data_IF_100761756483
#
_entry.id   IF_100761756483
#
_cell.length_a   1.000
_cell.length_b   1.000
_cell.length_c   1.000
_cell.angle_alpha   90.00
_cell.angle_beta   90.00
_cell.angle_gamma   90.00
#
_symmetry.space_group_name_H-M   'P 1'
#
loop_
_entity.id
_entity.type
_entity.pdbx_description
1 polymer ?
#
# COMPACT_ATOMS: atom_id res chain seq x y z
N UNK A 1 -16.67 12.68 -5.65
CA UNK A 1 -16.66 12.03 -6.86
C UNK A 1 -17.11 10.41 -6.30
N UNK A 2 -18.02 9.85 -7.12
CA UNK A 2 -17.87 8.29 -6.62
C UNK A 2 -16.67 8.07 -7.31
N UNK A 3 -16.36 6.72 -6.50
CA UNK A 3 -15.34 6.03 -6.56
C UNK A 3 -15.61 4.26 -5.84
N UNK A 4 -15.18 3.11 -6.99
CA UNK A 4 -15.19 2.19 -6.35
C UNK A 4 -13.68 1.28 -5.99
N UNK A 5 -14.12 0.16 -5.13
CA UNK A 5 -12.71 -0.84 -4.59
C UNK A 5 -11.65 -0.95 -5.80
N UNK A 6 -11.21 -0.82 -5.83
CA UNK A 6 -9.86 -0.88 -6.16
C UNK A 6 -9.26 0.60 -7.82
N UNK A 7 -10.51 1.30 -7.63
CA UNK A 7 -9.90 2.87 -8.63
C UNK A 7 -8.68 3.51 -8.10
N UNK A 8 -8.23 3.84 -9.18
CA UNK A 8 -6.64 4.45 -8.19
C UNK A 8 -7.53 5.86 -8.39
N UNK A 9 -6.64 6.45 -7.04
CA UNK A 9 -6.76 7.69 -6.43
C UNK A 9 -6.07 8.75 -6.64
N UNK A 10 -4.79 7.96 -6.05
CA UNK A 10 -3.50 8.72 -6.53
C UNK A 10 -2.32 7.95 -6.77
N UNK A 11 -1.34 8.78 -7.53
CA UNK A 11 0.00 7.94 -8.41
C UNK A 11 0.98 8.64 -7.21
N UNK A 12 1.64 8.13 -6.92
CA UNK A 12 3.17 8.40 -5.75
C UNK A 12 4.26 8.39 -6.44
N UNK A 13 5.21 8.84 -6.84
CA UNK A 13 6.58 8.83 -7.42
C UNK A 13 7.28 8.70 -6.37
N UNK A 14 8.05 7.73 -6.27
CA UNK A 14 9.18 7.09 -5.63
C UNK A 14 10.60 8.54 -5.23
N UNK A 15 10.91 8.88 -4.65
CA UNK A 15 12.37 9.73 -5.22
C UNK A 15 13.43 8.49 -4.19
N UNK A 16 14.35 8.03 -4.86
CA UNK A 16 15.13 7.40 -4.77
C UNK A 16 16.55 8.33 -3.60
N UNK A 17 16.78 7.71 -2.74
CA UNK A 17 18.09 8.10 -1.79
C UNK A 17 19.31 7.68 -2.56
N UNK A 18 20.53 8.87 -3.28
CA UNK A 18 21.42 8.75 -4.04
C UNK A 18 22.30 7.97 -3.67
N UNK A 19 22.47 7.76 -2.53
CA UNK A 19 23.40 6.49 -1.95
C UNK A 19 22.92 5.42 -2.02
N UNK A 20 21.74 4.78 -1.79
CA UNK A 20 20.77 3.65 -2.03
C UNK A 20 20.97 3.00 -3.42
N UNK A 21 20.68 4.19 -4.24
CA UNK A 21 20.44 3.94 -5.86
C UNK A 21 22.05 3.55 -6.15
N UNK A 22 23.06 4.47 -5.94
CA UNK A 22 24.26 3.83 -6.54
C UNK A 22 24.45 2.61 -6.12
N UNK A 23 24.64 2.35 -5.28
CA UNK A 23 24.58 1.01 -4.09
C UNK A 23 24.26 -0.10 -4.96
N UNK A 24 22.39 0.15 -5.26
CA UNK A 24 21.98 -0.79 -6.47
C UNK A 24 22.59 -1.09 -7.87
N UNK A 25 23.01 0.06 -8.47
CA UNK A 25 23.60 0.02 -9.95
C UNK A 25 25.49 -0.43 -9.71
N UNK A 26 25.78 -0.28 -8.78
CA UNK A 26 27.19 -1.24 -8.37
C UNK A 26 26.66 -2.66 -8.14
N UNK A 27 25.77 -3.02 -7.59
CA UNK A 27 25.59 -4.56 -7.69
C UNK A 27 25.02 -5.26 -8.75
N UNK A 28 24.54 -4.35 -9.36
CA UNK A 28 24.17 -4.82 -11.10
C UNK A 28 25.43 -4.92 -11.95
N UNK A 29 26.10 -3.78 -11.51
CA UNK A 29 27.23 -3.89 -12.37
C UNK A 29 28.14 -5.15 -12.08
N UNK A 30 28.86 -5.30 -10.95
CA UNK A 30 29.35 -7.04 -10.49
C UNK A 30 28.60 -7.88 -10.85
N UNK A 31 27.33 -7.66 -10.46
CA UNK A 31 26.78 -9.10 -10.96
C UNK A 31 26.91 -9.38 -12.69
N UNK A 32 26.51 -8.52 -13.31
CA UNK A 32 26.66 -8.38 -14.65
C UNK A 32 28.20 -9.13 -15.20
N UNK A 33 29.37 -8.53 -14.46
CA UNK A 33 30.67 -8.60 -14.66
C UNK A 33 30.81 -10.43 -14.44
N UNK A 34 30.40 -10.52 -13.52
CA UNK A 34 30.22 -12.25 -12.50
C UNK A 34 29.28 -13.13 -13.60
N UNK A 35 28.36 -12.80 -14.17
CA UNK A 35 27.57 -13.46 -15.13
C UNK A 35 28.53 -13.70 -16.82
N UNK A 36 28.49 -12.67 -17.01
CA UNK A 36 29.46 -12.39 -18.56
C UNK A 36 31.27 -13.41 -18.48
N UNK A 37 31.37 -13.45 -17.28
CA UNK A 37 32.40 -14.38 -16.88
C UNK A 37 32.07 -16.06 -17.00
N UNK A 38 30.71 -16.37 -16.09
CA UNK A 38 30.38 -17.78 -15.90
C UNK A 38 29.72 -18.42 -17.51
N UNK A 39 29.25 -17.11 -18.14
CA UNK A 39 29.06 -17.39 -19.56
C UNK A 39 29.82 -17.73 -20.42
N UNK A 40 30.77 -17.01 -20.32
CA UNK A 40 31.99 -17.87 -21.48
C UNK A 40 32.71 -18.88 -20.83
N UNK A 41 32.97 -19.43 -19.76
CA UNK A 41 33.18 -20.51 -19.13
C UNK A 41 32.39 -21.47 -19.15
N UNK A 42 31.02 -21.57 -19.35
CA UNK A 42 29.54 -22.27 -19.35
C UNK A 42 29.72 -22.77 -21.20
N UNK A 43 29.79 -21.66 -22.04
CA UNK A 43 30.06 -21.61 -23.22
C UNK A 43 31.49 -22.53 -23.83
N UNK A 44 32.61 -22.28 -23.04
CA UNK A 44 33.89 -23.45 -23.11
C UNK A 44 33.60 -24.42 -23.06
N UNK A 45 32.87 -24.94 -21.34
CA UNK A 45 32.91 -25.72 -20.94
C UNK A 45 31.80 -26.75 -21.83
N UNK A 46 30.65 -26.73 -22.66
CA UNK A 46 29.63 -26.60 -23.52
C UNK A 46 30.36 -27.55 -24.81
N UNK A 47 31.59 -26.55 -25.02
CA UNK A 47 32.30 -26.92 -26.44
C UNK A 47 33.16 -27.81 -25.98
N UNK A 48 33.92 -27.93 -24.99
CA UNK A 48 34.40 -29.63 -24.85
C UNK A 48 33.74 -30.31 -24.34
N UNK A 49 33.06 -30.75 -23.23
CA UNK A 49 31.96 -31.65 -23.23
C UNK A 49 31.39 -32.31 -25.00
N UNK A 50 31.16 -31.44 -25.83
CA UNK A 50 31.18 -31.74 -26.57
C UNK A 50 31.94 -32.98 -27.99
N UNK A 51 32.80 -32.29 -27.50
CA UNK A 51 34.06 -33.16 -28.14
C UNK A 51 35.10 -34.08 -27.24
N UNK A 52 34.01 -34.68 -26.43
CA UNK A 52 34.28 -35.65 -25.22
C UNK A 52 35.89 -35.22 -24.10
N UNK A 53 36.14 -33.88 -24.10
CA UNK A 53 37.38 -33.71 -23.89
C UNK A 53 36.76 -33.54 -22.10
N UNK A 54 35.56 -33.29 -21.35
CA UNK A 54 35.63 -33.03 -19.77
C UNK A 54 34.39 -33.94 -19.60
N UNK A 55 34.21 -34.17 -18.30
CA UNK A 55 33.02 -35.46 -17.69
C UNK A 55 31.84 -35.05 -18.13
N UNK A 56 30.92 -35.25 -17.56
CA UNK A 56 29.83 -34.76 -17.60
C UNK A 56 29.60 -33.76 -16.07
N UNK A 57 29.85 -34.01 -15.27
CA UNK A 57 29.88 -33.78 -13.77
C UNK A 57 30.37 -32.16 -13.62
N UNK A 58 31.94 -32.27 -14.74
CA UNK A 58 32.31 -30.66 -14.93
C UNK A 58 31.71 -29.87 -15.66
N UNK A 59 30.74 -30.12 -16.47
CA UNK A 59 30.00 -29.56 -17.33
C UNK A 59 28.72 -29.25 -16.88
N UNK A 60 28.04 -29.71 -15.90
CA UNK A 60 26.88 -29.80 -14.79
C UNK A 60 27.10 -28.97 -13.89
N UNK A 61 28.58 -28.99 -13.39
CA UNK A 61 28.69 -27.52 -12.53
C UNK A 61 28.65 -26.61 -13.14
N UNK A 62 29.77 -26.00 -14.67
CA UNK A 62 29.66 -25.07 -14.74
C UNK A 62 28.20 -24.74 -15.59
N UNK A 63 27.52 -25.41 -15.76
CA UNK A 63 26.43 -25.02 -15.70
C UNK A 63 25.16 -24.48 -14.78
N UNK A 64 25.18 -24.90 -13.78
CA UNK A 64 24.69 -24.66 -11.64
C UNK A 64 25.45 -23.23 -11.88
N UNK A 65 26.98 -22.73 -12.08
CA UNK A 65 27.44 -21.74 -11.48
C UNK A 65 27.09 -20.51 -12.51
N UNK A 66 26.87 -20.88 -14.18
CA UNK A 66 26.14 -19.80 -15.11
C UNK A 66 24.34 -19.24 -14.23
N UNK A 67 23.75 -20.86 -14.11
CA UNK A 67 22.51 -20.30 -13.92
C UNK A 67 22.28 -19.56 -12.46
N UNK A 68 23.27 -19.53 -11.49
CA UNK A 68 23.54 -18.92 -10.54
C UNK A 68 23.83 -17.68 -10.95
N UNK A 69 24.75 -17.49 -11.22
CA UNK A 69 25.26 -16.04 -11.75
C UNK A 69 23.99 -15.41 -12.45
N UNK A 70 23.36 -15.98 -13.40
CA UNK A 70 22.32 -15.49 -14.09
C UNK A 70 21.27 -15.35 -13.13
N UNK A 71 20.41 -15.90 -11.98
CA UNK A 71 19.74 -15.47 -10.98
C UNK A 71 20.37 -14.41 -10.05
N UNK A 72 21.52 -14.07 -9.65
CA UNK A 72 21.67 -13.18 -8.90
C UNK A 72 21.66 -11.74 -9.59
N UNK A 73 22.15 -11.76 -10.92
CA UNK A 73 22.09 -11.09 -11.92
C UNK A 73 20.67 -10.00 -11.66
N UNK A 74 19.81 -11.39 -12.28
CA UNK A 74 17.95 -10.72 -12.65
C UNK A 74 17.92 -10.24 -10.86
N UNK A 75 18.12 -10.42 -9.78
CA UNK A 75 17.68 -9.94 -8.45
C UNK A 75 18.09 -8.67 -8.16
N UNK A 76 19.81 -8.61 -8.86
CA UNK A 76 20.13 -7.38 -8.59
C UNK A 76 19.85 -6.24 -9.67
N UNK A 77 19.03 -6.32 -10.87
CA UNK A 77 18.56 -5.67 -11.37
C UNK A 77 16.68 -5.56 -10.65
N UNK A 78 15.89 -6.52 -10.25
CA UNK A 78 15.27 -6.31 -9.89
C UNK A 78 15.24 -5.10 -8.24
N UNK A 79 16.06 -5.53 -7.74
CA UNK A 79 16.41 -4.76 -6.46
C UNK A 79 16.41 -2.86 -7.00
N UNK A 80 17.32 -2.74 -7.96
CA UNK A 80 17.32 -1.77 -8.59
C UNK A 80 16.14 -1.08 -9.51
N UNK A 81 15.20 -1.53 -9.96
CA UNK A 81 13.79 -1.28 -10.31
C UNK A 81 13.05 -0.96 -8.91
N UNK A 82 13.33 -1.48 -7.83
CA UNK A 82 12.67 -1.27 -6.44
C UNK A 82 12.77 -0.22 -5.68
N UNK A 83 14.56 0.24 -6.20
CA UNK A 83 14.88 1.79 -5.42
C UNK A 83 14.69 2.45 -6.16
N UNK A 84 14.99 2.44 -7.51
CA UNK A 84 14.83 3.49 -8.67
C UNK A 84 12.80 3.69 -8.84
N UNK A 85 12.25 2.83 -8.66
CA UNK A 85 11.01 3.32 -9.07
C UNK A 85 9.58 2.67 -8.23
N UNK A 86 10.45 2.12 -7.03
CA UNK A 86 9.26 1.82 -6.23
C UNK A 86 8.66 0.47 -6.38
N UNK A 87 8.83 0.19 -7.38
CA UNK A 87 8.63 -1.52 -8.00
C UNK A 87 8.78 -2.46 -8.48
N UNK A 88 9.16 -3.43 -8.81
CA UNK A 88 9.67 -4.22 -9.59
C UNK A 88 8.42 -4.80 -10.71
N UNK A 89 9.27 -5.07 -12.09
CA UNK A 89 7.94 -5.82 -12.70
C UNK A 89 7.70 -7.22 -12.30
N UNK A 90 8.24 -7.61 -11.38
CA UNK A 90 7.60 -8.85 -10.89
C UNK A 90 6.13 -8.90 -10.07
N UNK A 91 6.63 -7.49 -9.37
CA UNK A 91 5.72 -6.94 -8.14
C UNK A 91 4.70 -5.78 -8.59
N UNK A 92 4.73 -5.83 -9.68
CA UNK A 92 3.62 -4.64 -10.40
C UNK A 92 2.06 -4.47 -9.52
N UNK A 93 1.57 -5.82 -9.71
CA UNK A 93 0.01 -5.82 -8.73
C UNK A 93 0.34 -5.74 -7.29
N UNK A 94 1.33 -5.46 -6.60
CA UNK A 94 1.75 -5.20 -5.48
C UNK A 94 2.27 -4.03 -4.73
N UNK A 95 1.70 -2.90 -6.25
CA UNK A 95 2.52 -1.81 -6.23
C UNK A 95 2.08 -0.49 -5.16
N UNK A 96 3.28 -0.24 -4.37
CA UNK A 96 2.55 1.16 -3.56
C UNK A 96 2.51 2.47 -3.74
N UNK A 97 2.84 2.39 -5.48
CA UNK A 97 3.24 3.67 -5.58
C UNK A 97 1.79 3.71 -6.40
N UNK A 98 1.00 3.00 -6.27
CA UNK A 98 -0.66 3.42 -6.42
C UNK A 98 -1.38 3.09 -5.91
N UNK A 99 -1.97 4.37 -5.18
CA UNK A 99 -3.23 4.65 -3.89
C UNK A 99 -3.95 4.03 -4.31
N UNK A 100 -5.24 3.16 -4.37
CA UNK A 100 -6.41 2.84 -4.95
C UNK A 100 -7.56 3.08 -3.51
N UNK A 101 -8.70 2.75 -3.86
CA UNK A 101 -9.82 3.00 -3.34
C UNK A 101 -10.08 1.34 -2.25
N UNK A 102 -10.10 1.39 -1.04
CA UNK A 102 -10.20 0.33 -0.52
C UNK A 102 -11.64 -0.13 -0.52
N UNK A 103 -12.85 1.16 -0.66
CA UNK A 103 -14.23 0.64 -0.21
C UNK A 103 -14.49 1.49 -1.37
N UNK A 104 -15.99 0.92 -1.61
CA UNK A 104 -16.96 1.75 -2.71
C UNK A 104 -17.50 3.04 -1.90
N UNK A 105 -17.54 4.25 -2.65
CA UNK A 105 -17.67 5.08 -1.68
C UNK A 105 -18.08 6.55 -2.67
N UNK A 106 -17.77 7.58 -2.29
CA UNK A 106 -17.81 9.35 -2.20
C UNK A 106 -16.25 9.61 -1.79
N UNK A 107 -15.57 10.18 -2.55
CA UNK A 107 -14.25 11.03 -1.98
C UNK A 107 -14.98 12.17 -1.29
N UNK A 108 -14.78 12.21 0.30
CA UNK A 108 -15.10 13.64 0.96
C UNK A 108 -14.18 14.75 0.56
N UNK A 109 -12.75 14.33 0.92
CA UNK A 109 -11.84 15.30 0.79
C UNK A 109 -10.37 15.04 0.42
N UNK A 110 -9.94 15.81 -0.26
CA UNK A 110 -8.70 15.20 -0.90
C UNK A 110 -6.94 15.64 -0.11
N UNK A 111 -6.71 15.78 0.87
CA UNK A 111 -5.49 16.79 1.97
C UNK A 111 -4.28 16.56 1.35
N UNK A 112 -4.08 16.42 0.18
CA UNK A 112 -2.80 16.55 -0.32
C UNK A 112 -2.91 16.86 -1.86
N UNK A 113 -1.72 17.34 -2.29
CA UNK A 113 -1.68 18.25 -3.50
C UNK A 113 -0.88 17.60 -4.13
N UNK A 114 -1.01 17.90 -5.40
CA UNK A 114 0.08 17.47 -6.34
C UNK A 114 1.93 18.22 -5.99
N UNK A 115 2.55 17.35 -5.70
CA UNK A 115 4.24 17.85 -5.43
C UNK A 115 4.19 17.86 -4.13
N UNK A 116 3.70 17.80 -3.02
CA UNK A 116 3.75 17.37 -1.56
C UNK A 116 4.07 15.89 -1.82
N UNK A 117 5.13 16.23 -0.64
CA UNK A 117 5.57 14.38 -0.02
C UNK A 117 4.90 13.94 0.96
N UNK A 118 4.63 12.76 0.50
CA UNK A 118 3.92 11.65 1.49
C UNK A 118 4.67 10.88 2.04
N UNK A 119 4.55 10.34 3.14
CA UNK A 119 4.77 9.22 4.37
C UNK A 119 4.08 7.99 4.60
N UNK A 120 4.74 6.75 4.25
CA UNK A 120 3.85 5.63 4.24
C UNK A 120 3.66 5.20 5.86
N UNK A 121 2.36 4.77 6.28
CA UNK A 121 2.22 4.51 7.31
C UNK A 121 3.52 3.42 7.79
N UNK A 122 4.03 3.42 8.86
CA UNK A 122 4.77 1.98 9.27
C UNK A 122 4.24 1.88 11.40
N UNK A 123 4.27 1.33 11.92
CA UNK A 123 4.53 0.99 13.21
C UNK A 123 4.95 1.99 14.23
N UNK A 124 5.70 3.15 13.88
CA UNK A 124 5.87 4.21 14.32
C UNK A 124 5.07 5.82 14.17
N UNK A 125 4.23 5.24 12.78
CA UNK A 125 3.94 6.60 12.30
C UNK A 125 2.57 5.85 11.23
N UNK A 126 1.35 7.29 11.22
CA UNK A 126 -0.03 6.74 11.41
C UNK A 126 0.01 6.72 9.35
N UNK A 127 1.17 7.50 8.95
CA UNK A 127 1.39 7.86 7.62
C UNK A 127 0.73 8.90 7.11
N UNK A 128 0.81 9.28 6.15
CA UNK A 128 -0.47 10.68 5.31
C UNK A 128 -1.41 10.59 5.15
N UNK A 129 -2.24 10.57 5.15
CA UNK A 129 -3.87 10.51 4.95
C UNK A 129 -3.70 11.48 2.99
N UNK A 130 -3.90 10.58 2.49
CA UNK A 130 -4.05 11.17 1.26
C UNK A 130 -5.66 11.88 0.14
N UNK A 131 -6.80 11.03 0.68
CA UNK A 131 -8.25 11.11 0.92
C UNK A 131 -8.79 10.55 1.87
N UNK A 132 -10.30 11.17 1.98
CA UNK A 132 -11.43 10.44 2.63
C UNK A 132 -12.60 9.86 2.06
N UNK A 133 -12.61 8.97 2.08
CA UNK A 133 -13.42 8.35 1.04
C UNK A 133 -14.46 7.43 2.19
N UNK A 134 -16.23 7.49 1.95
CA UNK A 134 -17.25 7.12 2.43
C UNK A 134 -18.32 6.53 1.53
N UNK A 135 -18.83 5.77 2.21
CA UNK A 135 -20.30 5.23 1.59
C UNK A 135 -21.47 5.85 2.16
N UNK A 136 -21.83 6.90 1.26
CA UNK A 136 -22.93 7.72 1.79
C UNK A 136 -24.25 6.77 1.77
N UNK A 137 -24.01 5.71 1.27
CA UNK A 137 -25.99 4.67 1.65
C UNK A 137 -25.79 4.90 3.25
N UNK A 138 -24.81 4.78 4.24
CA UNK A 138 -24.64 3.95 5.20
C UNK A 138 -24.08 5.08 6.45
N UNK A 139 -24.82 6.39 6.68
CA UNK A 139 -25.09 7.52 7.36
C UNK A 139 -25.44 6.62 8.79
N UNK A 140 -24.32 7.39 10.14
CA UNK A 140 -24.49 7.27 11.33
C UNK A 140 -24.75 8.73 12.11
N UNK A 141 -25.78 8.55 12.98
CA UNK A 141 -25.87 10.07 13.37
C UNK A 141 -25.64 9.60 14.82
N UNK A 142 -24.38 10.91 15.16
CA UNK A 142 -23.56 10.73 17.11
C UNK A 142 -24.24 12.17 17.16
N UNK A 143 -25.30 12.01 18.70
CA UNK A 143 -25.43 12.73 19.34
C UNK A 143 -24.93 12.69 21.06
N UNK A 144 -25.05 13.90 21.41
CA UNK A 144 -24.25 13.90 22.68
C UNK A 144 -25.52 14.29 23.76
N UNK A 145 -25.62 13.21 24.85
CA UNK A 145 -27.07 13.57 25.54
C UNK A 145 -26.83 13.57 27.10
N UNK A 146 -27.70 14.18 27.74
CA UNK A 146 -27.14 14.91 29.34
C UNK A 146 -27.29 13.29 29.71
N UNK A 147 -26.98 13.11 30.99
CA UNK A 147 -26.96 11.90 32.29
C UNK A 147 -28.60 11.95 32.82
N UNK A 148 -29.41 13.08 32.79
CA UNK A 148 -30.01 13.03 33.33
C UNK A 148 -31.41 12.78 32.10
N UNK A 149 -31.05 12.84 30.86
CA UNK A 149 -31.92 12.04 29.65
C UNK A 149 -31.61 11.00 29.27
N UNK A 150 -30.35 10.22 29.53
CA UNK A 150 -29.53 9.06 28.73
C UNK A 150 -30.70 7.78 29.12
N UNK A 151 -30.94 8.23 30.67
CA UNK A 151 -31.46 6.91 31.27
C UNK A 151 -33.05 6.59 30.76
N UNK A 152 -33.80 7.33 30.02
CA UNK A 152 -35.19 7.35 29.40
C UNK A 152 -34.93 6.64 28.00
N UNK A 153 -33.16 6.40 27.57
CA UNK A 153 -33.02 6.26 25.92
C UNK A 153 -32.73 4.45 26.39
N UNK A 154 -33.35 3.77 24.96
CA UNK A 154 -33.18 2.04 24.56
C UNK A 154 -32.68 1.92 23.48
N UNK A 155 -32.22 0.64 23.14
CA UNK A 155 -31.31 0.59 21.93
C UNK A 155 -32.69 0.00 20.88
N UNK A 156 -33.06 0.47 20.07
CA UNK A 156 -34.21 0.34 18.78
C UNK A 156 -34.70 1.17 19.19
N UNK A 157 -34.94 2.09 19.82
CA UNK A 157 -36.09 3.34 19.58
C UNK A 157 -36.02 3.96 18.42
N UNK A 158 -37.11 4.48 17.84
CA UNK A 158 -37.27 4.95 16.74
C UNK A 158 -37.16 6.88 17.09
N UNK A 159 -36.07 7.14 16.13
CA UNK A 159 -35.81 8.72 16.03
C UNK A 159 -35.69 9.43 14.99
N UNK A 160 -36.51 10.69 15.16
CA UNK A 160 -36.99 11.43 13.64
C UNK A 160 -35.96 12.41 13.77
N UNK A 161 -34.81 12.37 12.64
CA UNK A 161 -34.10 13.63 12.66
C UNK A 161 -34.40 14.47 11.47
N UNK A 162 -34.15 15.67 12.42
CA UNK A 162 -34.14 17.36 11.36
C UNK A 162 -32.56 17.81 11.16
N UNK A 163 -32.38 18.18 9.90
CA UNK A 163 -31.24 18.45 9.60
C UNK A 163 -31.16 20.09 9.31
N UNK A 164 -30.74 20.88 9.63
CA UNK A 164 -30.78 22.66 9.81
C UNK A 164 -30.68 23.14 8.44
N UNK A 165 -29.95 22.50 7.63
CA UNK A 165 -29.66 22.67 6.25
C UNK A 165 -30.52 22.16 5.35
N UNK A 166 -31.58 20.96 5.64
CA UNK A 166 -32.55 20.96 4.99
C UNK A 166 -34.33 21.11 5.37
N UNK A 167 -34.70 22.22 5.58
CA UNK A 167 -35.44 22.13 6.52
C UNK A 167 -36.93 21.43 6.50
N UNK A 168 -36.63 21.10 5.19
CA UNK A 168 -38.26 20.01 5.55
C UNK A 168 -38.22 18.84 5.31
N UNK A 169 -36.98 17.99 5.13
CA UNK A 169 -36.18 16.57 5.72
C UNK A 169 -36.38 16.49 6.96
N UNK A 170 -37.55 14.78 6.86
CA UNK A 170 -37.21 14.27 8.30
C UNK A 170 -36.92 13.23 8.03
N UNK A 171 -35.70 12.65 8.62
CA UNK A 171 -35.43 11.41 8.18
C UNK A 171 -35.55 10.61 9.43
N UNK A 172 -36.39 9.44 9.13
CA UNK A 172 -36.33 8.23 10.14
C UNK A 172 -35.23 7.28 10.65
N UNK A 173 -34.64 7.36 11.72
CA UNK A 173 -33.78 6.46 12.10
C UNK A 173 -33.74 5.85 13.31
N UNK A 174 -32.93 4.87 13.85
CA UNK A 174 -33.42 3.98 14.99
C UNK A 174 -32.42 3.63 15.85
N UNK A 175 -32.09 4.30 17.20
CA UNK A 175 -31.02 4.19 18.03
C UNK A 175 -30.32 2.89 17.96
N UNK A 176 -29.13 2.59 17.84
CA UNK A 176 -28.19 1.02 17.15
C UNK A 176 -27.29 1.37 18.80
N UNK A 177 -27.31 2.10 19.61
CA UNK A 177 -25.75 2.09 20.20
C UNK A 177 -26.40 2.74 21.08
N UNK A 178 -26.19 3.24 22.68
CA UNK A 178 -25.75 3.84 23.69
C UNK A 178 -24.52 3.64 24.29
N UNK A 179 -23.31 4.90 24.35
CA UNK A 179 -22.21 4.63 24.91
C UNK A 179 -22.35 4.14 26.66
N UNK A 180 -21.97 3.63 27.21
CA UNK A 180 -21.38 3.52 28.52
C UNK A 180 -20.74 4.01 29.24
N UNK A 181 -19.79 4.86 28.16
CA UNK A 181 -18.61 5.56 28.61
C UNK A 181 -19.26 7.19 28.39
N UNK A 182 -19.21 7.86 29.61
CA UNK A 182 -19.38 9.26 29.69
C UNK A 182 -18.27 9.97 29.09
N UNK A 183 -18.31 11.58 28.27
CA UNK A 183 -17.37 12.33 27.87
C UNK A 183 -18.11 13.83 29.01
N UNK A 184 -17.22 14.24 29.80
CA UNK A 184 -17.25 15.57 30.36
C UNK A 184 -16.73 17.06 29.80
N UNK A 185 -17.58 17.62 29.14
CA UNK A 185 -17.64 18.67 28.69
C UNK A 185 -18.30 19.72 29.49
N UNK A 186 -17.36 21.08 29.46
CA UNK A 186 -17.86 22.07 30.48
C UNK A 186 -18.37 21.47 31.65
N UNK A 187 -18.27 20.75 32.46
CA UNK A 187 -18.89 20.41 33.39
C UNK A 187 -20.37 19.90 33.76
N UNK A 188 -20.50 19.34 32.20
CA UNK A 188 -21.66 18.42 32.13
C UNK A 188 -21.21 17.11 31.49
N UNK A 189 -21.50 15.84 32.28
CA UNK A 189 -21.44 14.85 31.57
C UNK A 189 -22.53 14.53 30.70
N UNK A 190 -21.69 13.59 29.70
CA UNK A 190 -22.73 13.62 28.18
C UNK A 190 -22.05 12.61 27.71
N UNK A 191 -23.28 11.63 27.18
CA UNK A 191 -23.34 9.92 26.73
C UNK A 191 -23.36 10.51 25.11
#
# INVERSE_FOLDING_TARGET
QMVKAGDVIALVKVIPEMGTLNAAESRVNVAQINFGQTQRDFDRAQNLFRSGVISKEEFEKSQLENNRAKEELQNAQDNLEIVRDGISRRSAQYSNTQIRSTIDGMILDVLVKVGNSVIQSNNFNDGTTIASIANMNDMIFKGKIDETEVGQLHEGMPIKLTVGALRDACFDAVLEYISPKSTEENGTVLF
#
